data_IF_222962481633
#
_entry.id   IF_222962481633
#
_cell.length_a   1.000
_cell.length_b   1.000
_cell.length_c   1.000
_cell.angle_alpha   90.00
_cell.angle_beta   90.00
_cell.angle_gamma   90.00
#
_symmetry.space_group_name_H-M   'P 1'
#
loop_
_entity.id
_entity.type
_entity.pdbx_description
1 polymer ?
#
# COMPACT_ATOMS: atom_id res chain seq x y z
N UNK A 1 0.62 33.05 -1.03
CA UNK A 1 1.54 32.61 -1.76
C UNK A 1 2.68 32.10 -0.64
N UNK A 2 2.90 30.63 0.12
CA UNK A 2 3.22 29.32 -0.91
C UNK A 2 2.66 28.22 -0.53
N UNK A 3 3.22 27.57 -1.58
CA UNK A 3 2.89 26.19 -1.36
C UNK A 3 3.68 25.26 -0.56
N UNK A 4 2.25 24.16 -0.36
CA UNK A 4 2.19 23.52 0.64
C UNK A 4 2.40 22.14 -0.27
N UNK A 5 3.44 21.48 -0.60
CA UNK A 5 3.59 19.85 -1.36
C UNK A 5 2.69 19.16 -0.79
N UNK A 6 1.90 18.12 -1.43
CA UNK A 6 0.99 16.92 -1.10
C UNK A 6 2.32 16.08 -0.56
N UNK A 7 3.26 16.32 0.46
CA UNK A 7 2.96 14.60 0.84
C UNK A 7 2.41 13.29 0.43
N UNK A 8 3.35 12.56 -0.82
CA UNK A 8 2.31 11.66 -1.03
C UNK A 8 2.13 10.60 0.38
N UNK A 9 1.13 10.33 0.91
CA UNK A 9 0.82 9.18 2.02
C UNK A 9 0.44 8.30 0.99
N UNK A 10 1.31 7.42 1.04
CA UNK A 10 0.33 6.27 0.26
C UNK A 10 -0.24 5.01 1.39
N UNK A 11 -1.97 5.78 1.77
CA UNK A 11 -2.60 4.97 2.43
C UNK A 11 -3.48 4.27 1.73
N UNK A 12 -3.31 2.84 1.49
CA UNK A 12 -4.92 2.75 1.01
C UNK A 12 -5.84 2.01 1.93
N UNK A 13 -6.52 3.30 2.18
CA UNK A 13 -7.48 3.56 3.15
C UNK A 13 -8.78 3.02 1.71
N UNK A 14 -9.58 2.11 1.66
CA UNK A 14 -11.17 2.37 0.83
C UNK A 14 -12.08 2.75 1.40
N UNK A 15 -12.32 4.39 1.16
CA UNK A 15 -13.73 5.40 1.05
C UNK A 15 -14.44 4.22 -0.09
N UNK A 16 -15.67 3.77 0.72
CA UNK A 16 -16.62 4.07 -0.68
C UNK A 16 -17.31 5.33 -0.53
N UNK A 17 -16.28 5.91 -1.04
CA UNK A 17 -17.08 7.26 -1.23
C UNK A 17 -16.50 7.97 -3.05
N UNK A 18 -18.11 8.31 -3.48
CA UNK A 18 -17.74 8.73 -4.53
C UNK A 18 -16.77 9.89 -5.28
N UNK A 19 -15.50 10.08 -5.32
CA UNK A 19 -14.64 10.97 -5.46
C UNK A 19 -14.36 10.84 -7.24
N UNK A 20 -15.28 12.15 -7.32
CA UNK A 20 -14.54 12.94 -8.69
C UNK A 20 -12.99 12.33 -9.20
N UNK A 21 -13.01 11.66 -9.88
CA UNK A 21 -11.43 11.28 -10.12
C UNK A 21 -10.52 12.24 -11.79
N UNK A 22 -9.81 13.31 -11.04
CA UNK A 22 -9.74 14.20 -12.00
C UNK A 22 -7.94 13.74 -13.16
N UNK A 23 -8.44 14.00 -14.46
CA UNK A 23 -7.67 13.57 -15.60
C UNK A 23 -6.68 13.41 -15.55
N UNK A 24 -5.59 12.40 -15.86
CA UNK A 24 -4.03 12.74 -15.91
C UNK A 24 -3.70 13.31 -17.14
N UNK A 25 -2.77 14.21 -16.59
CA UNK A 25 -2.17 15.38 -18.14
C UNK A 25 -1.26 14.34 -19.05
N UNK A 26 -1.79 14.41 -20.04
CA UNK A 26 -0.98 13.82 -21.53
C UNK A 26 -1.51 12.59 -21.59
N UNK A 27 -2.37 12.12 -21.03
CA UNK A 27 -3.27 10.41 -21.43
C UNK A 27 -4.49 10.45 -21.44
N UNK A 28 -5.34 11.47 -21.47
CA UNK A 28 -6.57 11.74 -21.81
C UNK A 28 -6.09 12.70 -22.47
N UNK A 29 -6.92 12.49 -24.04
CA UNK A 29 -6.88 13.17 -25.00
C UNK A 29 -7.00 14.67 -25.01
N UNK A 30 -7.54 14.70 -24.15
CA UNK A 30 -8.15 16.03 -23.35
C UNK A 30 -7.59 16.70 -22.61
N UNK A 31 -7.86 17.80 -22.10
CA UNK A 31 -7.30 18.13 -20.76
C UNK A 31 -8.44 18.71 -20.18
N UNK A 32 -8.58 18.61 -18.86
CA UNK A 32 -10.00 19.01 -18.14
C UNK A 32 -11.01 17.79 -18.29
N UNK A 33 -10.72 16.17 -18.52
CA UNK A 33 -11.68 15.62 -18.28
C UNK A 33 -12.05 15.05 -17.18
N UNK A 34 -13.44 14.30 -16.77
CA UNK A 34 -13.44 14.24 -15.29
C UNK A 34 -13.88 12.59 -15.59
N UNK A 35 -14.18 11.85 -14.59
CA UNK A 35 -14.56 10.60 -14.52
C UNK A 35 -16.06 10.44 -13.65
N UNK A 36 -17.12 9.67 -14.10
CA UNK A 36 -17.96 9.83 -12.93
C UNK A 36 -19.03 8.42 -13.02
N UNK A 37 -19.27 8.44 -12.00
CA UNK A 37 -19.92 7.30 -12.07
C UNK A 37 -21.62 8.05 -11.53
N UNK A 38 -22.67 7.66 -12.19
CA UNK A 38 -23.98 8.19 -12.36
C UNK A 38 -25.15 6.84 -11.78
N UNK A 39 -25.48 7.10 -10.90
CA UNK A 39 -26.38 5.58 -10.37
C UNK A 39 -28.01 6.30 -11.18
N UNK A 40 -28.48 5.01 -11.78
CA UNK A 40 -29.83 4.85 -12.38
C UNK A 40 -30.47 4.51 -11.70
N UNK A 41 -30.48 3.14 -11.21
CA UNK A 41 -31.37 2.19 -10.32
C UNK A 41 -30.84 1.68 -8.80
N UNK A 42 -31.49 1.22 -8.54
CA UNK A 42 -30.98 0.53 -6.96
C UNK A 42 -30.29 -0.80 -7.97
N UNK A 43 -28.51 -0.76 -7.80
CA UNK A 43 -27.55 -2.20 -8.70
C UNK A 43 -27.23 -1.59 -9.98
N UNK A 44 -27.70 -0.37 -10.42
CA UNK A 44 -27.07 -0.16 -11.75
C UNK A 44 -26.60 0.94 -11.75
N UNK A 45 -25.32 1.47 -12.13
CA UNK A 45 -24.61 2.72 -12.52
C UNK A 45 -23.86 2.57 -13.94
N UNK A 46 -24.39 3.75 -14.52
CA UNK A 46 -23.16 3.95 -15.65
C UNK A 46 -22.13 4.93 -15.11
N UNK A 47 -20.91 4.88 -16.08
CA UNK A 47 -19.67 5.02 -15.85
C UNK A 47 -19.69 6.06 -17.21
N UNK A 48 -19.80 7.46 -16.97
CA UNK A 48 -19.73 8.90 -17.71
C UNK A 48 -18.55 9.47 -17.68
N UNK A 49 -17.81 10.28 -19.17
CA UNK A 49 -17.03 11.24 -19.10
C UNK A 49 -17.34 12.69 -19.25
N UNK A 50 -17.19 13.78 -18.74
CA UNK A 50 -17.22 14.85 -19.18
C UNK A 50 -16.33 15.92 -19.28
N UNK A 51 -16.78 16.82 -19.47
CA UNK A 51 -15.14 18.02 -19.35
C UNK A 51 -16.03 18.50 -17.64
N UNK A 52 -15.35 19.18 -17.47
CA UNK A 52 -15.86 19.53 -16.21
C UNK A 52 -16.31 21.35 -16.37
N UNK A 53 -15.98 21.84 -17.38
CA UNK A 53 -17.00 23.05 -17.80
C UNK A 53 -18.01 23.39 -18.64
N UNK A 54 -18.11 22.23 -19.14
CA UNK A 54 -19.16 21.80 -19.87
C UNK A 54 -20.04 20.58 -20.27
N UNK A 55 -20.66 20.16 -18.91
CA UNK A 55 -21.22 18.66 -18.80
C UNK A 55 -22.69 18.53 -19.26
N UNK A 56 -22.78 18.89 -19.97
CA UNK A 56 -24.15 18.67 -21.08
C UNK A 56 -24.33 17.17 -21.27
N UNK A 57 -25.96 16.68 -21.37
CA UNK A 57 -25.93 15.28 -21.78
C UNK A 57 -25.62 15.24 -23.11
N UNK A 58 -25.48 16.22 -23.94
CA UNK A 58 -24.86 15.96 -25.19
C UNK A 58 -23.72 15.68 -25.56
N UNK A 59 -22.84 15.85 -24.25
CA UNK A 59 -21.52 16.12 -24.36
C UNK A 59 -20.88 14.93 -23.58
N UNK A 60 -21.73 14.15 -22.73
CA UNK A 60 -21.46 12.65 -22.06
C UNK A 60 -21.14 11.81 -22.70
N UNK A 61 -19.68 11.38 -22.59
CA UNK A 61 -18.76 10.59 -22.92
C UNK A 61 -19.86 9.02 -22.47
N UNK A 62 -20.13 8.22 -23.34
CA UNK A 62 -20.18 6.75 -22.57
C UNK A 62 -18.98 5.44 -22.96
N UNK A 63 -17.67 5.54 -22.02
CA UNK A 63 -16.85 4.59 -22.54
C UNK A 63 -17.16 3.43 -22.25
N UNK A 64 -18.20 3.08 -21.42
CA UNK A 64 -18.25 1.66 -21.20
C UNK A 64 -19.86 1.10 -21.65
N UNK A 65 -20.12 0.05 -22.96
CA UNK A 65 -21.16 -0.26 -23.25
C UNK A 65 -21.58 -0.86 -22.37
N UNK A 66 -22.63 -0.41 -21.67
CA UNK A 66 -23.60 -1.51 -20.02
C UNK A 66 -24.08 -0.54 -18.85
N UNK A 67 -24.06 -1.43 -18.20
CA UNK A 67 -24.35 -0.47 -16.59
C UNK A 67 -22.66 -1.29 -15.78
N UNK A 68 -22.86 -0.75 -15.09
CA UNK A 68 -21.65 -1.12 -14.10
C UNK A 68 -21.97 -0.96 -12.68
N UNK A 69 -21.80 -2.07 -11.72
CA UNK A 69 -22.16 -2.28 -10.29
C UNK A 69 -22.03 -0.79 -9.83
N UNK A 70 -22.84 -0.51 -8.63
CA UNK A 70 -22.40 1.03 -7.95
C UNK A 70 -21.25 0.98 -6.90
N UNK A 71 -20.51 2.27 -6.81
CA UNK A 71 -19.15 2.15 -6.17
C UNK A 71 -18.03 1.23 -7.29
N UNK A 72 -17.87 0.68 -8.06
CA UNK A 72 -17.61 -0.11 -8.82
C UNK A 72 -16.56 0.67 -9.43
N UNK A 73 -16.41 1.54 -10.25
CA UNK A 73 -15.75 2.88 -10.93
C UNK A 73 -14.19 2.83 -10.32
N UNK A 74 -13.64 2.79 -10.89
CA UNK A 74 -11.83 2.76 -10.16
C UNK A 74 -11.10 3.48 -11.04
N UNK A 75 -10.37 4.63 -11.34
CA UNK A 75 -9.40 5.30 -12.48
C UNK A 75 -8.23 5.61 -11.66
N UNK A 76 -7.39 5.05 -11.83
CA UNK A 76 -5.91 4.89 -11.03
C UNK A 76 -4.85 5.13 -12.67
N UNK A 77 -4.27 5.49 -12.41
CA UNK A 77 -3.15 6.20 -13.54
C UNK A 77 -3.51 5.90 -15.18
N UNK A 78 -2.94 5.15 -15.50
CA UNK A 78 -3.57 4.76 -16.90
C UNK A 78 -4.92 4.23 -17.64
N UNK A 79 -4.99 3.21 -16.36
CA UNK A 79 -6.42 2.25 -15.89
C UNK A 79 -7.24 2.90 -15.54
N UNK A 80 -8.58 2.12 -15.97
CA UNK A 80 -9.75 2.01 -15.75
C UNK A 80 -10.55 0.49 -15.32
N UNK A 81 -10.85 0.71 -13.94
CA UNK A 81 -11.79 -0.72 -13.80
C UNK A 81 -13.05 -0.01 -13.19
N UNK A 82 -13.87 -1.56 -13.62
CA UNK A 82 -15.07 -1.67 -13.79
C UNK A 82 -15.79 -2.93 -13.40
N UNK A 83 -16.76 -3.13 -12.50
CA UNK A 83 -17.36 -4.28 -12.12
C UNK A 83 -18.81 -4.36 -12.36
N UNK A 84 -19.41 -5.76 -12.99
CA UNK A 84 -20.15 -5.94 -14.22
C UNK A 84 -20.76 -7.29 -13.54
N UNK A 85 -21.88 -7.15 -11.89
CA UNK A 85 -22.55 -7.81 -11.52
C UNK A 85 -23.51 -8.88 -13.04
N UNK A 86 -23.05 -10.41 -13.40
CA UNK A 86 -23.95 -11.17 -14.44
C UNK A 86 -24.12 -12.43 -13.59
N UNK A 87 -25.55 -12.56 -13.46
CA UNK A 87 -26.02 -13.31 -12.81
C UNK A 87 -25.65 -13.96 -11.61
N UNK A 88 -24.60 -13.04 -10.63
CA UNK A 88 -24.55 -13.37 -9.67
C UNK A 88 -23.09 -13.59 -9.31
N UNK A 89 -22.28 -13.62 -10.83
CA UNK A 89 -21.23 -13.43 -10.21
C UNK A 89 -20.32 -12.19 -11.29
N UNK A 90 -19.68 -11.55 -10.69
CA UNK A 90 -19.05 -10.56 -10.52
C UNK A 90 -17.60 -10.69 -11.60
N UNK A 91 -18.01 -9.99 -12.94
CA UNK A 91 -16.92 -9.40 -13.78
C UNK A 91 -16.22 -8.21 -13.70
N UNK A 92 -14.53 -8.46 -14.13
CA UNK A 92 -14.45 -7.32 -13.58
C UNK A 92 -13.27 -6.65 -15.03
N UNK A 93 -13.93 -5.53 -15.70
CA UNK A 93 -13.15 -4.97 -16.78
C UNK A 93 -12.15 -3.89 -16.93
N UNK A 94 -11.18 -4.25 -17.30
CA UNK A 94 -9.87 -3.00 -17.36
C UNK A 94 -9.80 -2.77 -18.63
N UNK A 95 -9.35 -0.98 -18.93
CA UNK A 95 -9.30 -0.36 -20.03
C UNK A 95 -7.83 0.20 -19.69
N UNK A 96 -6.99 -0.39 -20.49
CA UNK A 96 -5.93 0.61 -20.06
C UNK A 96 -5.58 1.44 -21.47
N UNK A 97 -4.57 2.57 -20.97
CA UNK A 97 -4.88 3.89 -21.97
C UNK A 97 -5.94 4.47 -22.67
N UNK A 98 -7.01 4.72 -21.77
CA UNK A 98 -8.72 4.77 -22.54
C UNK A 98 -9.01 3.99 -23.92
N UNK A 99 -8.15 2.58 -23.47
CA UNK A 99 -8.83 1.53 -25.08
C UNK A 99 -10.18 0.83 -25.10
N UNK A 100 -10.67 -0.11 -25.44
CA UNK A 100 -11.56 -1.08 -25.41
C UNK A 100 -11.54 -1.95 -24.43
N UNK A 101 -12.27 -1.54 -23.76
CA UNK A 101 -12.46 -2.47 -21.97
C UNK A 101 -12.84 -3.71 -22.45
N UNK A 102 -12.12 -4.44 -21.94
CA UNK A 102 -11.05 -5.82 -21.63
C UNK A 102 -11.62 -6.85 -20.37
N UNK A 103 -12.38 -7.78 -20.36
CA UNK A 103 -12.70 -8.57 -19.11
C UNK A 103 -11.20 -9.09 -18.48
N UNK A 104 -11.00 -8.89 -17.60
CA UNK A 104 -9.74 -9.53 -16.46
C UNK A 104 -9.82 -10.77 -16.54
N UNK A 105 -8.41 -11.51 -16.99
CA UNK A 105 -8.69 -12.85 -16.96
C UNK A 105 -7.58 -13.35 -15.92
N UNK A 106 -8.27 -13.68 -14.99
CA UNK A 106 -7.91 -14.61 -13.64
C UNK A 106 -7.82 -16.29 -14.05
N UNK A 107 -6.49 -16.96 -13.04
CA UNK A 107 -6.94 -18.75 -13.30
C UNK A 107 -7.79 -19.07 -13.37
N UNK A 108 -8.00 -20.10 -14.19
CA UNK A 108 -9.49 -20.48 -14.24
C UNK A 108 -10.10 -20.97 -12.68
N UNK A 109 -9.16 -21.47 -12.02
CA UNK A 109 -9.29 -22.36 -10.87
C UNK A 109 -10.01 -20.94 -9.50
N UNK A 110 -9.63 -19.94 -9.82
CA UNK A 110 -9.99 -19.15 -8.82
C UNK A 110 -11.33 -18.43 -8.85
N UNK A 111 -11.83 -18.27 -7.75
CA UNK A 111 -13.33 -17.95 -8.13
C UNK A 111 -13.18 -16.64 -6.98
N UNK A 112 -12.95 -15.27 -7.52
CA UNK A 112 -12.86 -14.16 -6.61
C UNK A 112 -14.37 -13.72 -6.07
N UNK A 113 -14.40 -13.21 -4.90
CA UNK A 113 -15.63 -13.64 -3.81
C UNK A 113 -15.64 -11.94 -3.87
N UNK A 114 -14.36 -10.97 -4.09
CA UNK A 114 -13.87 -9.54 -4.14
C UNK A 114 -12.54 -9.50 -4.77
N UNK A 115 -12.25 -8.47 -5.21
CA UNK A 115 -11.21 -8.12 -6.19
C UNK A 115 -11.03 -6.51 -5.90
N UNK A 116 -9.60 -5.99 -5.32
CA UNK A 116 -8.94 -4.70 -5.20
C UNK A 116 -7.56 -4.76 -5.68
N UNK A 117 -7.70 -3.28 -6.24
CA UNK A 117 -6.94 -3.13 -7.05
C UNK A 117 -5.68 -2.29 -6.01
N UNK A 118 -4.49 -2.58 -5.73
CA UNK A 118 -3.77 -2.18 -5.13
C UNK A 118 -2.27 -0.92 -5.84
N UNK A 119 -2.22 -1.15 -6.81
CA UNK A 119 -1.26 -0.27 -7.57
C UNK A 119 -1.11 -0.64 -8.89
N UNK A 120 -1.11 0.64 -9.38
CA UNK A 120 -0.80 0.54 -10.91
C UNK A 120 0.67 1.12 -11.73
N UNK A 121 1.50 1.02 -10.87
CA UNK A 121 2.50 1.86 -10.87
C UNK A 121 3.64 1.03 -11.83
N UNK A 122 4.28 1.88 -12.59
CA UNK A 122 5.09 1.07 -14.10
C UNK A 122 4.17 0.32 -15.13
N UNK A 123 3.72 0.68 -15.52
CA UNK A 123 2.14 0.68 -16.65
C UNK A 123 1.75 -1.18 -15.84
N UNK A 124 1.75 -1.82 -14.90
CA UNK A 124 1.19 -2.91 -13.93
C UNK A 124 0.76 -3.16 -12.93
N UNK A 125 -0.53 -3.82 -13.19
CA UNK A 125 -1.90 -3.89 -11.68
C UNK A 125 -1.35 -4.31 -11.06
N UNK A 126 -1.34 -4.20 -9.48
CA UNK A 126 -1.18 -5.35 -8.70
C UNK A 126 -2.61 -5.62 -7.85
N UNK A 127 -2.88 -6.47 -8.00
CA UNK A 127 -4.82 -6.53 -7.22
C UNK A 127 -4.53 -7.59 -6.20
N UNK A 128 -5.15 -7.42 -5.07
CA UNK A 128 -5.72 -8.60 -4.62
C UNK A 128 -7.03 -9.11 -4.17
N UNK A 129 -7.05 -10.30 -4.64
CA UNK A 129 -8.11 -11.13 -5.05
C UNK A 129 -8.50 -12.27 -3.46
N UNK A 130 -9.80 -12.06 -2.94
CA UNK A 130 -9.84 -12.90 -1.85
C UNK A 130 -10.80 -13.38 -2.63
N UNK A 131 -10.60 -15.22 -1.86
CA UNK A 131 -10.81 -16.29 -3.00
C UNK A 131 -12.46 -16.74 -1.98
N UNK A 132 -13.30 -17.40 -2.50
CA UNK A 132 -14.93 -17.39 -1.52
C UNK A 132 -14.43 -18.68 -0.52
N UNK A 133 -13.13 -19.52 -0.38
CA UNK A 133 -12.93 -21.00 0.65
C UNK A 133 -11.62 -19.60 1.13
N UNK A 134 -11.25 -18.55 1.29
CA UNK A 134 -10.60 -17.66 1.94
C UNK A 134 -11.22 -16.90 3.19
N UNK A 135 -11.07 -16.41 4.25
CA UNK A 135 -11.34 -16.00 5.32
C UNK A 135 -9.96 -15.11 5.82
N UNK A 136 -10.61 -13.70 6.06
CA UNK A 136 -9.04 -12.52 6.67
C UNK A 136 -7.61 -13.18 5.70
N UNK A 137 -7.99 -13.38 4.18
CA UNK A 137 -6.28 -13.43 3.54
C UNK A 137 -6.65 -13.65 2.14
N UNK A 138 -6.00 -12.90 1.59
CA UNK A 138 -6.25 -12.19 0.17
C UNK A 138 -4.73 -12.89 -0.55
N UNK A 139 -5.04 -12.83 -1.61
CA UNK A 139 -4.10 -12.84 -2.85
C UNK A 139 -3.63 -12.61 -3.72
N UNK A 140 -2.58 -11.99 -4.00
CA UNK A 140 -1.69 -10.97 -4.72
C UNK A 140 -1.82 -11.57 -6.00
N UNK A 141 -2.09 -10.98 -7.06
CA UNK A 141 -2.31 -11.13 -8.72
C UNK A 141 -1.43 -10.10 -9.48
N UNK A 142 -0.38 -10.36 -9.82
CA UNK A 142 0.11 -9.15 -10.57
C UNK A 142 -0.09 -9.31 -12.68
N UNK A 143 -0.46 -8.34 -12.94
CA UNK A 143 -1.17 -8.54 -14.09
C UNK A 143 0.20 -7.88 -15.21
N UNK A 144 0.40 -8.58 -16.46
CA UNK A 144 0.79 -8.06 -17.48
C UNK A 144 0.38 -6.43 -18.03
N UNK A 145 1.08 -5.84 -18.90
CA UNK A 145 1.24 -4.26 -19.19
C UNK A 145 -0.07 -3.69 -19.75
N UNK A 146 -0.85 -4.98 -20.44
CA UNK A 146 -2.51 -4.58 -20.67
C UNK A 146 -3.57 -4.42 -19.67
N UNK A 147 -2.94 -5.14 -18.27
CA UNK A 147 -4.00 -5.12 -17.48
C UNK A 147 -4.59 -6.29 -17.42
N UNK A 148 -4.56 -7.13 -18.28
CA UNK A 148 -5.71 -7.97 -18.55
C UNK A 148 -5.35 -9.39 -18.16
N UNK A 149 -4.08 -9.66 -18.14
CA UNK A 149 -3.50 -11.45 -17.95
C UNK A 149 -2.48 -11.28 -16.46
N UNK A 150 -3.39 -11.96 -15.80
CA UNK A 150 -2.93 -11.84 -14.23
C UNK A 150 -2.16 -13.16 -13.79
N UNK A 151 -1.25 -13.05 -13.23
CA UNK A 151 -0.54 -14.36 -12.60
C UNK A 151 -0.53 -14.40 -10.71
N UNK A 152 -0.69 -14.78 -10.37
CA UNK A 152 -0.12 -15.12 -9.06
C UNK A 152 1.05 -14.62 -8.62
N UNK A 153 1.00 -13.71 -7.55
CA UNK A 153 1.87 -13.40 -7.12
C UNK A 153 2.21 -13.66 -5.41
N UNK A 154 1.24 -13.67 -4.75
CA UNK A 154 1.55 -14.13 -3.49
C UNK A 154 0.49 -14.96 -2.91
N UNK A 155 0.24 -15.65 -2.20
CA UNK A 155 -1.02 -16.51 -1.32
C UNK A 155 -0.87 -15.83 -0.34
N UNK A 156 -2.22 -16.20 0.84
CA UNK A 156 -2.56 -15.51 1.67
C UNK A 156 -1.72 -14.88 2.40
N UNK A 157 -2.03 -13.61 1.98
CA UNK A 157 -1.71 -12.24 2.86
C UNK A 157 -2.97 -11.87 3.62
N UNK A 158 -2.42 -11.71 5.09
CA UNK A 158 -3.29 -11.49 6.09
C UNK A 158 -3.72 -9.87 5.47
N UNK A 159 -4.98 -9.98 5.90
CA UNK A 159 -6.25 -8.78 5.93
C UNK A 159 -6.60 -8.46 7.00
N UNK A 160 -6.77 -6.78 7.28
CA UNK A 160 -7.28 -6.63 8.60
C UNK A 160 -8.58 -5.28 8.49
N UNK A 161 -9.22 -5.27 9.00
CA UNK A 161 -10.82 -4.37 8.76
C UNK A 161 -10.00 -2.93 9.71
N UNK A 162 -10.01 -1.82 8.69
CA UNK A 162 -9.67 -0.55 9.39
C UNK A 162 -10.58 0.02 10.24
N UNK A 163 -10.71 1.09 10.66
CA UNK A 163 -11.77 2.02 11.61
C UNK A 163 -13.12 2.37 10.78
N UNK A 164 -13.34 2.54 9.32
CA UNK A 164 -14.61 1.99 8.97
C UNK A 164 -15.28 0.99 8.30
N UNK A 165 -14.46 -0.46 8.27
CA UNK A 165 -14.97 -1.47 7.85
C UNK A 165 -14.03 -1.58 6.55
N UNK A 166 -13.36 -0.76 6.37
CA UNK A 166 -12.53 -1.01 5.12
C UNK A 166 -11.48 -1.89 5.30
N UNK A 167 -11.59 -2.73 4.11
CA UNK A 167 -10.66 -3.93 4.22
C UNK A 167 -8.96 -3.65 3.98
N UNK A 168 -8.32 -3.50 5.08
CA UNK A 168 -6.76 -3.23 4.83
C UNK A 168 -6.23 -4.70 4.14
N UNK A 169 -5.24 -5.13 3.33
CA UNK A 169 -4.43 -5.65 2.70
C UNK A 169 -3.11 -5.25 3.70
N UNK A 170 -2.50 -6.28 4.17
CA UNK A 170 -1.08 -5.90 4.91
C UNK A 170 0.16 -6.26 3.72
N UNK A 171 -0.02 -5.19 2.82
CA UNK A 171 0.99 -5.27 1.59
C UNK A 171 1.46 -3.66 1.97
N UNK A 172 2.49 -3.04 1.83
CA UNK A 172 3.40 -2.01 1.89
C UNK A 172 4.41 -1.62 0.31
N UNK A 173 4.04 -0.88 -0.20
CA UNK A 173 4.34 -0.23 -1.13
C UNK A 173 5.88 0.90 -0.97
N UNK A 174 6.81 0.64 -0.92
CA UNK A 174 8.09 1.37 -0.44
C UNK A 174 8.17 2.54 -1.69
N UNK A 175 8.11 3.76 -1.10
CA UNK A 175 8.98 5.25 -1.70
C UNK A 175 9.60 5.29 -2.22
N UNK A 176 9.81 5.35 -3.17
CA UNK A 176 11.35 5.84 -3.66
C UNK A 176 12.05 4.84 -4.50
N UNK A 177 11.29 3.19 -4.52
CA UNK A 177 12.04 2.53 -5.30
C UNK A 177 10.93 1.13 -6.20
N UNK A 178 10.51 2.08 -7.21
CA UNK A 178 9.34 0.95 -7.58
C UNK A 178 9.47 -0.59 -8.13
N UNK A 179 8.08 -0.88 -7.48
CA UNK A 179 7.90 -2.59 -7.85
C UNK A 179 8.70 -3.15 -6.38
N UNK A 180 8.91 -2.71 -5.51
CA UNK A 180 9.51 -3.13 -4.18
C UNK A 180 8.28 -3.20 -3.35
N UNK A 181 7.99 -5.05 -2.88
CA UNK A 181 6.78 -4.64 -1.77
C UNK A 181 7.33 -5.66 -0.63
N UNK A 182 6.69 -4.89 0.44
CA UNK A 182 6.94 -5.78 1.75
C UNK A 182 5.60 -6.26 2.39
N UNK A 183 4.94 -7.54 1.86
CA UNK A 183 3.90 -8.35 2.70
C UNK A 183 4.18 -9.42 3.89
N UNK A 184 2.73 -9.21 4.63
CA UNK A 184 1.96 -10.48 6.12
C UNK A 184 1.63 -11.26 5.09
N UNK A 185 2.35 -12.45 4.92
CA UNK A 185 2.22 -13.49 4.47
C UNK A 185 1.50 -14.95 5.57
N UNK A 186 0.48 -15.59 6.17
CA UNK A 186 -0.23 -16.04 6.92
C UNK A 186 0.11 -17.90 6.13
N UNK A 187 0.87 -18.10 7.14
CA UNK A 187 0.98 -19.96 6.86
C UNK A 187 0.79 -20.66 8.34
N UNK A 188 -0.05 -22.15 8.09
CA UNK A 188 0.23 -22.51 9.66
C UNK A 188 0.06 -21.90 10.58
N UNK A 189 -0.98 -21.03 10.84
CA UNK A 189 -1.33 -19.87 11.95
C UNK A 189 -0.26 -18.75 12.00
N UNK A 190 1.00 -19.06 11.71
CA UNK A 190 2.36 -17.75 11.28
C UNK A 190 2.12 -16.84 10.55
N UNK A 191 2.04 -15.24 11.09
CA UNK A 191 1.90 -14.66 10.12
C UNK A 191 3.81 -14.15 10.33
N UNK A 192 4.22 -14.17 8.70
CA UNK A 192 5.24 -14.17 8.10
C UNK A 192 5.70 -12.82 7.27
N UNK A 193 6.56 -11.70 7.76
CA UNK A 193 6.63 -10.65 6.62
C UNK A 193 8.02 -11.09 5.86
N UNK A 194 7.48 -10.88 4.32
CA UNK A 194 8.51 -11.11 3.20
C UNK A 194 8.53 -9.76 2.15
N UNK A 195 9.13 -9.68 1.43
CA UNK A 195 9.99 -8.78 0.31
C UNK A 195 10.02 -8.96 -1.17
N UNK A 196 9.70 -8.22 -1.63
CA UNK A 196 10.20 -8.40 -3.26
C UNK A 196 10.71 -7.14 -3.48
N UNK A 197 11.51 -7.59 -4.76
CA UNK A 197 11.99 -6.39 -5.29
C UNK A 197 11.99 -6.37 -6.83
N UNK A 198 11.31 -7.53 -7.32
CA UNK A 198 10.77 -7.59 -8.31
C UNK A 198 9.50 -7.86 -8.97
N UNK A 199 8.72 -7.05 -8.47
CA UNK A 199 6.81 -6.55 -8.31
C UNK A 199 6.08 -7.72 -7.88
N UNK A 200 6.71 -8.88 -7.18
CA UNK A 200 5.62 -10.07 -6.44
C UNK A 200 5.84 -11.21 -7.58
N UNK A 201 7.23 -11.45 -8.48
CA UNK A 201 7.92 -13.02 -8.95
C UNK A 201 8.44 -13.58 -7.55
N UNK A 202 9.22 -13.25 -6.71
CA UNK A 202 9.99 -13.88 -6.03
C UNK A 202 9.82 -13.04 -4.44
N UNK A 203 9.59 -13.38 -3.68
CA UNK A 203 9.37 -13.12 -2.10
C UNK A 203 10.64 -14.49 -1.49
N UNK A 204 10.70 -13.07 -0.56
CA UNK A 204 12.11 -13.32 0.57
C UNK A 204 11.38 -12.97 1.64
N UNK A 205 12.26 -13.73 2.92
CA UNK A 205 12.06 -13.86 3.94
C UNK A 205 12.97 -12.45 4.82
N UNK A 206 12.90 -11.49 5.63
CA UNK A 206 13.45 -10.76 5.84
C UNK A 206 14.60 -11.44 6.65
N UNK A 207 15.96 -10.58 6.55
CA UNK A 207 16.79 -11.13 7.45
C UNK A 207 16.94 -10.48 8.95
N UNK A 208 17.11 -11.08 9.94
CA UNK A 208 17.12 -10.35 11.23
C UNK A 208 18.48 -10.09 11.31
N UNK A 209 18.46 -8.67 12.19
CA UNK A 209 19.15 -7.84 12.81
C UNK A 209 20.38 -8.42 13.05
N UNK A 210 21.76 -8.73 12.91
CA UNK A 210 23.13 -9.62 13.64
C UNK A 210 23.27 -9.05 14.68
N UNK A 211 22.98 -7.76 15.33
CA UNK A 211 23.38 -6.89 16.82
C UNK A 211 22.34 -6.55 17.21
N UNK A 212 21.74 -6.50 18.89
CA UNK A 212 21.07 -5.60 19.44
C UNK A 212 21.31 -4.31 19.74
N UNK A 213 20.45 -3.80 20.07
CA UNK A 213 20.52 -1.96 20.70
C UNK A 213 21.87 -1.75 21.84
N UNK A 214 22.29 -2.94 21.99
CA UNK A 214 23.23 -3.23 23.41
C UNK A 214 24.17 -3.43 22.31
N UNK A 215 24.74 -3.96 21.47
CA UNK A 215 26.12 -4.95 20.40
C UNK A 215 25.97 -6.12 20.64
N UNK A 216 25.47 -7.07 21.62
CA UNK A 216 25.15 -8.40 21.50
C UNK A 216 24.50 -8.88 20.10
N UNK A 217 24.91 -10.07 19.79
CA UNK A 217 24.46 -11.06 18.46
C UNK A 217 23.07 -11.68 18.96
N UNK A 218 22.77 -11.45 17.91
CA UNK A 218 21.41 -11.86 17.89
C UNK A 218 21.17 -13.25 16.85
N UNK A 219 21.07 -14.39 17.51
CA UNK A 219 20.99 -15.64 17.21
C UNK A 219 19.61 -15.51 16.65
N UNK A 220 19.42 -15.14 15.46
CA UNK A 220 18.30 -15.41 14.71
C UNK A 220 18.53 -15.92 13.27
N UNK A 221 18.33 -17.36 12.64
CA UNK A 221 18.75 -18.13 11.46
C UNK A 221 17.30 -18.15 10.75
N UNK A 222 17.12 -17.69 9.21
CA UNK A 222 16.29 -18.13 8.07
C UNK A 222 16.47 -19.82 8.00
N UNK A 223 15.17 -20.56 7.81
CA UNK A 223 13.89 -19.57 7.82
C UNK A 223 12.77 -19.92 8.82
N UNK A 224 13.27 -20.31 10.34
CA UNK A 224 13.06 -20.30 11.50
C UNK A 224 12.58 -18.97 12.17
N UNK A 225 13.51 -18.49 12.14
CA UNK A 225 13.51 -17.03 12.83
C UNK A 225 13.86 -15.98 11.77
N UNK A 226 13.39 -15.04 11.45
CA UNK A 226 13.21 -14.18 10.51
C UNK A 226 12.69 -12.44 11.35
N UNK A 227 12.80 -11.72 10.50
CA UNK A 227 12.34 -9.82 11.38
C UNK A 227 10.96 -10.00 10.58
N UNK A 228 10.04 -9.47 11.22
CA UNK A 228 8.98 -9.41 11.10
C UNK A 228 8.32 -7.66 11.24
N UNK A 229 7.60 -7.63 10.40
CA UNK A 229 6.93 -5.97 10.53
C UNK A 229 5.46 -5.70 10.48
N UNK A 230 5.30 -4.80 11.48
CA UNK A 230 3.86 -3.89 11.27
C UNK A 230 3.63 -2.91 10.21
N UNK A 231 3.30 -3.78 8.72
CA UNK A 231 3.28 -2.74 7.98
C UNK A 231 1.58 -2.04 7.71
N UNK A 232 0.70 -1.98 9.05
CA UNK A 232 -0.32 -1.31 9.03
C UNK A 232 0.71 0.21 8.78
N UNK A 233 0.16 1.49 7.96
CA UNK A 233 0.29 2.60 7.74
C UNK A 233 -0.93 3.14 8.69
N UNK A 234 -0.89 4.05 10.02
CA UNK A 234 -1.41 4.56 10.60
C UNK A 234 -2.19 5.96 9.64
N UNK A 235 -3.73 6.23 9.18
CA UNK A 235 -4.19 6.81 9.05
C UNK A 235 -3.73 8.58 9.48
N UNK A 236 -3.74 8.18 10.99
CA UNK A 236 -3.50 9.74 11.30
C UNK A 236 -2.16 10.09 11.42
N UNK A 237 -1.46 11.38 10.76
CA UNK A 237 -0.45 12.01 10.73
C UNK A 237 0.70 12.32 12.26
N UNK A 238 -0.43 12.23 13.22
CA UNK A 238 0.15 12.58 14.58
C UNK A 238 -0.03 11.13 15.74
N UNK A 239 -0.35 10.10 14.73
CA UNK A 239 -0.30 8.97 15.56
C UNK A 239 1.10 8.03 14.82
N UNK A 240 1.58 7.08 16.26
CA UNK A 240 3.00 6.54 15.26
C UNK A 240 2.72 5.36 14.11
N UNK A 241 3.04 5.62 13.03
CA UNK A 241 2.83 4.60 11.54
C UNK A 241 3.91 3.22 11.92
N UNK A 242 3.50 1.71 11.95
CA UNK A 242 4.31 1.13 12.00
C UNK A 242 5.68 1.16 11.05
N UNK A 243 4.82 1.37 9.81
CA UNK A 243 6.08 1.54 8.52
C UNK A 243 6.11 2.80 8.23
N UNK A 244 7.14 3.71 7.54
CA UNK A 244 7.40 4.56 7.13
C UNK A 244 8.94 4.60 5.88
N UNK A 245 8.11 5.13 4.56
CA UNK A 245 9.41 5.45 3.55
C UNK A 245 8.73 6.21 2.93
N UNK A 246 10.16 7.00 2.03
CA UNK A 246 9.79 8.62 1.38
C UNK A 246 10.55 8.43 -0.06
N UNK A 247 9.56 9.23 -1.15
CA UNK A 247 10.62 9.18 -2.24
C UNK A 247 11.45 10.18 -2.03
N UNK A 248 12.24 11.25 -1.50
CA UNK A 248 13.33 11.62 -1.19
C UNK A 248 14.20 10.91 -0.76
N UNK A 249 14.26 9.86 -0.05
CA UNK A 249 15.20 8.98 0.58
C UNK A 249 14.66 7.35 0.25
N UNK A 250 15.19 7.38 -0.84
CA UNK A 250 15.12 5.70 -1.37
C UNK A 250 15.98 4.88 -1.10
N UNK A 251 15.46 3.57 -0.79
CA UNK A 251 16.13 2.54 -0.03
C UNK A 251 16.21 2.87 1.70
N UNK A 252 15.73 4.03 2.31
CA UNK A 252 15.38 4.08 3.70
C UNK A 252 13.98 3.65 4.04
N UNK A 253 14.03 2.39 4.99
CA UNK A 253 12.71 2.20 5.57
C UNK A 253 12.93 2.25 6.77
N UNK A 254 11.84 2.31 7.52
CA UNK A 254 11.86 2.48 9.06
C UNK A 254 10.32 2.06 9.39
N UNK A 255 11.17 0.44 10.58
CA UNK A 255 9.49 -0.32 10.94
C UNK A 255 9.35 -0.84 11.80
N UNK A 256 8.18 -0.64 12.37
CA UNK A 256 7.88 -1.10 14.18
C UNK A 256 8.00 -2.69 13.63
N UNK A 257 8.62 -3.60 14.51
CA UNK A 257 8.31 -5.11 14.55
C UNK A 257 8.69 -5.87 15.29
N UNK A 258 8.60 -7.55 15.12
CA UNK A 258 9.20 -8.15 16.21
C UNK A 258 10.16 -9.50 15.16
N UNK A 259 11.25 -9.53 16.15
CA UNK A 259 11.85 -11.04 15.64
C UNK A 259 11.69 -12.19 16.45
N UNK A 260 11.70 -13.12 15.68
CA UNK A 260 11.13 -14.64 15.68
C UNK A 260 10.70 -15.27 14.67
N UNK A 261 10.35 -16.11 15.15
CA UNK A 261 8.98 -17.24 14.01
C UNK A 261 8.05 -16.62 13.21
N UNK A 262 7.29 -15.88 14.24
CA UNK A 262 6.20 -15.22 14.08
C UNK A 262 6.27 -13.33 14.22
N UNK A 263 5.20 -12.97 13.62
CA UNK A 263 4.65 -11.73 14.05
C UNK A 263 3.91 -11.36 15.11
N UNK A 264 4.77 -10.62 16.34
CA UNK A 264 3.96 -10.18 17.63
C UNK A 264 3.48 -9.09 18.01
N UNK A 265 2.87 -8.75 18.78
CA UNK A 265 2.07 -7.50 19.10
C UNK A 265 2.73 -6.88 20.63
N UNK A 266 3.48 -7.71 21.46
CA UNK A 266 4.05 -7.92 22.74
C UNK A 266 5.17 -6.98 23.06
N UNK A 267 5.92 -7.33 21.91
CA UNK A 267 7.67 -6.90 21.67
C UNK A 267 7.30 -5.91 19.93
N UNK A 268 7.54 -4.88 20.63
CA UNK A 268 7.43 -4.45 19.47
C UNK A 268 8.83 -3.34 19.27
N UNK A 269 9.67 -3.27 18.56
CA UNK A 269 10.88 -2.50 18.55
C UNK A 269 11.47 -2.05 17.08
N UNK A 270 12.31 -1.21 17.14
CA UNK A 270 12.05 -0.26 15.54
C UNK A 270 13.25 -0.76 15.03
N UNK A 271 12.88 -0.93 13.90
CA UNK A 271 13.93 -1.42 12.62
C UNK A 271 14.21 -0.57 11.42
N UNK A 272 15.73 0.11 11.40
CA UNK A 272 15.67 1.10 10.52
C UNK A 272 16.71 -0.03 9.48
N UNK A 273 16.34 0.25 7.78
CA UNK A 273 17.12 0.30 6.94
C UNK A 273 17.39 0.84 5.94
N UNK A 274 19.23 1.57 5.68
CA UNK A 274 19.02 2.18 4.43
C UNK A 274 19.56 1.91 2.97
N UNK A 275 19.23 0.53 2.82
CA UNK A 275 20.06 -0.49 1.46
C UNK A 275 18.50 -1.53 1.22
N UNK A 276 17.64 -0.53 1.07
CA UNK A 276 16.45 -1.40 1.12
C UNK A 276 15.80 -2.66 1.61
N UNK A 277 16.10 -2.88 2.38
CA UNK A 277 15.55 -4.02 3.15
C UNK A 277 16.62 -5.38 3.11
N UNK A 278 18.19 -5.10 2.13
CA UNK A 278 18.85 -6.00 2.84
C UNK A 278 19.63 -5.84 4.28
N UNK A 279 19.78 -4.93 4.93
CA UNK A 279 20.27 -5.10 6.14
C UNK A 279 19.52 -4.51 7.05
N UNK A 280 19.04 -4.50 8.35
CA UNK A 280 17.95 -4.53 9.27
C UNK A 280 19.05 -3.76 9.79
N UNK A 281 18.56 -2.84 11.07
CA UNK A 281 19.39 -2.72 12.10
C UNK A 281 18.65 -2.06 13.38
N UNK A 282 18.41 -2.64 14.71
CA UNK A 282 17.37 -2.07 15.39
C UNK A 282 17.77 -0.53 15.72
N UNK A 283 16.88 0.18 16.35
CA UNK A 283 16.93 1.95 16.40
C UNK A 283 15.84 2.23 17.85
N UNK A 284 15.36 1.65 18.23
CA UNK A 284 14.52 1.46 19.60
C UNK A 284 13.82 0.26 19.75
N UNK A 285 13.58 0.14 21.43
CA UNK A 285 12.69 -0.94 22.14
C UNK A 285 11.57 -0.75 22.28
N UNK A 286 10.93 0.40 21.92
CA UNK A 286 9.59 0.88 21.64
C UNK A 286 8.75 1.49 20.66
N UNK A 287 7.31 2.19 20.30
CA UNK A 287 6.81 2.56 19.89
C UNK A 287 7.42 4.36 19.53
N UNK A 288 8.06 4.68 18.74
CA UNK A 288 8.59 5.75 18.47
C UNK A 288 7.70 6.41 16.84
N UNK A 289 7.10 7.80 16.83
CA UNK A 289 7.15 8.57 16.23
C UNK A 289 8.17 9.11 14.96
N UNK A 290 8.24 8.83 13.30
CA UNK A 290 9.26 9.01 12.95
C UNK A 290 9.16 10.16 11.94
N UNK A 291 9.89 11.21 12.03
CA UNK A 291 10.17 12.47 11.02
C UNK A 291 10.86 12.39 10.37
N UNK A 292 11.13 12.38 8.75
CA UNK A 292 11.82 12.66 7.75
C UNK A 292 12.40 14.23 7.32
N UNK A 293 13.86 14.11 7.77
CA UNK A 293 14.41 15.62 7.35
C UNK A 293 15.32 15.66 6.23
N UNK A 294 15.30 16.76 6.11
CA UNK A 294 16.40 17.05 4.80
C UNK A 294 16.54 15.99 3.64
N UNK A 295 15.42 15.44 3.22
CA UNK A 295 15.61 14.51 1.92
C UNK A 295 15.82 13.40 2.46
N UNK A 296 15.54 12.72 4.09
CA UNK A 296 15.86 11.45 4.26
C UNK A 296 17.72 11.79 5.14
N UNK A 297 18.39 12.60 5.13
CA UNK A 297 19.66 12.72 5.27
C UNK A 297 19.58 12.81 7.20
N UNK A 298 18.49 13.01 7.69
CA UNK A 298 18.08 12.99 9.38
C UNK A 298 16.79 12.28 9.37
N UNK A 299 16.70 12.15 10.94
CA UNK A 299 15.45 11.22 11.05
C UNK A 299 15.36 12.24 12.60
N UNK A 300 14.10 12.70 13.06
CA UNK A 300 13.28 12.82 14.47
C UNK A 300 12.64 11.92 15.20
N UNK A 301 13.03 11.08 16.28
CA UNK A 301 11.74 10.14 16.77
C UNK A 301 11.43 10.89 17.85
N UNK A 302 9.98 10.95 18.23
CA UNK A 302 9.55 11.09 19.11
C UNK A 302 8.45 9.69 19.74
N UNK A 303 9.20 9.16 21.15
CA UNK A 303 8.47 8.43 22.19
C UNK A 303 6.89 8.14 22.06
N UNK A 304 6.02 7.44 21.33
CA UNK A 304 4.56 7.40 21.32
C UNK A 304 4.37 7.46 22.65
N UNK A 305 3.90 8.26 24.11
CA UNK A 305 3.40 8.13 25.29
C UNK A 305 2.54 9.10 25.71
N UNK A 306 1.43 8.88 26.67
CA UNK A 306 0.43 9.62 27.11
C UNK A 306 1.19 10.51 28.34
N UNK A 307 2.68 10.41 28.46
CA UNK A 307 3.12 11.63 29.69
C UNK A 307 3.92 12.40 28.49
N UNK A 308 3.95 13.76 29.38
CA UNK A 308 5.23 14.44 29.21
C UNK A 308 6.34 13.69 28.38
N UNK A 309 6.15 14.43 26.89
CA UNK A 309 7.72 14.38 25.89
C UNK A 309 8.80 15.19 26.51
N UNK A 310 9.83 14.64 27.54
CA UNK A 310 10.78 15.42 27.74
C UNK A 310 12.32 15.22 26.51
N UNK A 311 12.31 14.46 25.96
CA UNK A 311 13.43 14.12 25.04
C UNK A 311 12.94 13.82 23.55
N UNK A 312 13.88 14.19 22.61
CA UNK A 312 13.71 14.22 21.38
C UNK A 312 14.86 13.37 20.55
N UNK A 313 14.68 12.58 19.77
CA UNK A 313 15.72 11.78 19.46
C UNK A 313 16.02 12.83 17.92
N UNK A 314 17.34 12.53 17.35
CA UNK A 314 17.73 13.12 16.35
C UNK A 314 18.65 11.52 15.51
N UNK A 315 18.47 11.29 14.92
CA UNK A 315 19.05 10.24 13.96
C UNK A 315 19.73 11.00 13.31
N UNK A 316 21.31 10.33 12.54
CA UNK A 316 21.75 10.86 11.83
C UNK A 316 21.96 9.42 10.61
N UNK A 317 21.44 9.66 9.76
CA UNK A 317 21.92 8.19 8.29
C UNK A 317 22.76 7.81 8.35
N UNK A 318 24.04 8.94 8.15
CA UNK A 318 24.97 8.55 7.29
C UNK A 318 26.26 7.77 8.18
N UNK A 319 25.86 8.18 9.64
CA UNK A 319 26.47 7.78 11.01
C UNK A 319 25.87 6.67 11.82
N UNK A 320 24.29 6.61 11.49
CA UNK A 320 23.23 5.81 12.19
C UNK A 320 23.73 6.31 13.70
N UNK A 321 23.90 7.23 14.11
CA UNK A 321 24.39 7.50 15.40
C UNK A 321 22.86 8.35 15.89
N UNK A 322 22.60 7.83 17.30
CA UNK A 322 21.69 8.76 17.96
C UNK A 322 21.90 9.91 18.95
N UNK A 323 21.23 11.19 18.60
CA UNK A 323 21.86 11.90 19.70
C UNK A 323 19.99 12.56 20.89
N UNK A 324 20.31 13.14 21.78
CA UNK A 324 19.20 13.11 22.80
C UNK A 324 19.13 14.30 22.86
N UNK A 325 17.92 15.42 22.66
CA UNK A 325 17.76 16.56 22.84
C UNK A 325 16.92 16.57 23.88
N UNK A 326 16.56 17.91 24.36
CA UNK A 326 15.62 17.81 25.89
C UNK A 326 15.23 19.33 25.28
N UNK A 327 13.41 18.78 25.28
CA UNK A 327 12.35 19.65 24.72
C UNK A 327 12.57 21.04 25.35
N UNK A 328 12.84 20.99 26.67
CA UNK A 328 12.48 22.28 27.82
C UNK A 328 14.03 23.36 27.68
N UNK A 329 14.84 22.70 26.75
CA UNK A 329 16.11 23.64 26.76
C UNK A 329 16.44 24.17 25.12
N UNK A 330 14.77 24.30 24.49
CA UNK A 330 15.07 25.50 23.53
C UNK A 330 14.30 26.79 23.09
#
# INVERSE_FOLDING_TARGET
MPSLSAASIHRYMYTSVPFTTGSKMGLDKEAGLIHLETSISEGQALYVTCRLQNCTEANKGKPFPGFIDPNSLVVQDEYVFVQVSTTGRPIYYVSAKRDVFTPMKLPKYTLPKELHVISTDDNRVVAAVQEWNQNETYNLYVSDTSGVFYSLALENVVSSMGIEGNVMVDLYEVAGIKGMFLANKRMDNQVKTYITYNRGRDWRLLQAPSKDLRGNNVHCALPYCSLHLHLHVSANPYTSGNIASKESAPGLIIASGSIGGELTTTNVTVFITSDAGNTWRQIFNEEYAVLFLNQGAALVAIRHTPQSIRHLWWVTIATQAKQAYRLYDI
#
